data_IF_776561900910
#
_entry.id   IF_776561900910
#
_cell.length_a   1.000
_cell.length_b   1.000
_cell.length_c   1.000
_cell.angle_alpha   90.00
_cell.angle_beta   90.00
_cell.angle_gamma   90.00
#
_symmetry.space_group_name_H-M   'P 1'
#
loop_
_entity.id
_entity.type
_entity.pdbx_description
1 polymer ?
#
# COMPACT_ATOMS: atom_id res chain seq x y z
N UNK A 1 0.65 1.55 -19.42
CA UNK A 1 -0.38 2.77 -19.02
C UNK A 1 0.28 3.03 -17.52
N UNK A 2 0.59 3.91 -17.06
CA UNK A 2 1.13 4.24 -15.45
C UNK A 2 0.00 3.71 -14.63
N UNK A 3 0.35 3.18 -13.88
CA UNK A 3 -0.54 2.51 -12.51
C UNK A 3 0.00 3.14 -11.33
N UNK A 4 -0.41 3.36 -10.34
CA UNK A 4 -0.32 3.75 -8.87
C UNK A 4 -0.21 2.39 -7.98
N UNK A 5 0.27 1.49 -7.75
CA UNK A 5 0.34 0.39 -6.96
C UNK A 5 1.21 0.26 -6.03
N UNK A 6 1.20 -1.21 -5.34
CA UNK A 6 1.78 -1.95 -4.26
C UNK A 6 2.94 -2.56 -4.37
N UNK A 7 4.10 -2.07 -4.34
CA UNK A 7 5.32 -2.88 -4.15
C UNK A 7 6.06 -3.32 -2.75
N UNK A 8 5.83 -4.73 -2.80
CA UNK A 8 6.46 -5.43 -1.56
C UNK A 8 7.79 -5.45 -1.66
N UNK A 9 8.07 -4.52 -0.41
CA UNK A 9 9.48 -4.53 0.23
C UNK A 9 10.01 -5.23 1.67
N UNK A 10 8.95 -5.65 2.28
CA UNK A 10 9.00 -6.57 3.64
C UNK A 10 9.50 -7.95 3.72
N UNK A 11 9.81 -8.57 4.62
CA UNK A 11 10.17 -9.38 5.06
C UNK A 11 9.19 -11.05 5.25
N UNK A 12 9.69 -12.10 5.26
CA UNK A 12 8.45 -13.10 5.61
C UNK A 12 8.00 -12.77 6.53
N UNK A 13 6.66 -12.95 6.59
CA UNK A 13 5.36 -12.69 7.63
C UNK A 13 5.79 -11.15 8.17
N UNK A 14 6.10 -10.26 7.59
CA UNK A 14 6.28 -9.09 7.58
C UNK A 14 5.63 -8.07 6.30
N UNK A 15 4.33 -7.84 5.94
CA UNK A 15 3.61 -7.65 4.70
C UNK A 15 4.10 -5.52 4.83
N UNK A 16 5.21 -5.09 4.33
CA UNK A 16 5.35 -3.23 4.24
C UNK A 16 4.91 -4.14 2.59
N UNK A 17 4.94 -2.58 2.08
CA UNK A 17 4.83 -1.92 1.02
C UNK A 17 5.02 -0.38 0.36
N UNK A 18 5.55 -0.02 -0.87
CA UNK A 18 5.49 1.10 -1.21
C UNK A 18 4.65 1.45 -2.23
N UNK A 19 4.34 2.62 -2.30
CA UNK A 19 3.17 2.80 -3.41
C UNK A 19 3.96 3.56 -4.10
N UNK A 20 4.18 3.00 -5.54
CA UNK A 20 5.01 3.21 -6.41
C UNK A 20 3.64 3.92 -7.69
N UNK A 21 4.18 4.67 -8.53
CA UNK A 21 3.91 4.96 -9.58
C UNK A 21 4.76 4.14 -11.02
N UNK A 22 4.23 3.45 -11.24
CA UNK A 22 4.79 2.62 -12.45
C UNK A 22 4.09 2.08 -13.83
N UNK A 23 5.34 1.67 -14.40
CA UNK A 23 3.94 1.29 -16.24
C UNK A 23 3.68 -0.42 -15.32
N UNK A 24 2.61 -0.17 -16.17
CA UNK A 24 1.73 -1.98 -16.48
C UNK A 24 2.72 -2.94 -16.37
N UNK A 25 3.27 -2.67 -17.70
CA UNK A 25 4.12 -4.13 -18.34
C UNK A 25 5.19 -4.24 -17.15
N UNK A 26 5.56 -3.24 -15.94
CA UNK A 26 6.85 -3.54 -15.75
C UNK A 26 6.56 -4.54 -14.60
N UNK A 27 7.35 -5.52 -13.98
CA UNK A 27 7.18 -6.08 -13.19
C UNK A 27 6.51 -5.99 -11.65
N UNK A 28 5.67 -6.46 -10.67
CA UNK A 28 5.62 -5.50 -9.51
C UNK A 28 6.60 -4.78 -8.72
N UNK A 29 7.68 -6.21 -8.56
CA UNK A 29 9.42 -5.49 -7.50
C UNK A 29 10.12 -4.74 -8.51
N UNK A 30 9.90 -4.70 -9.95
CA UNK A 30 11.03 -4.25 -10.51
C UNK A 30 11.03 -2.52 -10.65
N UNK A 31 11.02 -2.12 -12.08
CA UNK A 31 11.10 -1.02 -12.35
C UNK A 31 10.37 0.22 -12.23
N UNK A 32 10.24 1.26 -11.31
CA UNK A 32 9.74 2.01 -11.37
C UNK A 32 9.51 3.23 -11.80
N UNK A 33 8.50 4.09 -11.62
CA UNK A 33 8.80 5.68 -11.83
C UNK A 33 9.30 6.64 -10.85
N UNK A 34 8.52 6.22 -9.78
CA UNK A 34 8.36 7.15 -8.29
C UNK A 34 7.66 6.28 -7.48
N UNK A 35 8.32 6.84 -6.09
CA UNK A 35 7.74 6.34 -5.03
C UNK A 35 6.84 7.19 -4.35
N UNK A 36 5.75 7.05 -4.00
CA UNK A 36 4.80 8.43 -3.63
C UNK A 36 4.67 8.11 -2.22
N UNK A 37 5.10 7.01 -1.84
CA UNK A 37 4.66 7.02 -0.09
C UNK A 37 4.84 5.26 0.08
N UNK A 38 4.62 4.66 1.41
CA UNK A 38 4.58 3.75 2.20
C UNK A 38 3.02 3.26 3.07
N UNK A 39 2.88 2.06 2.93
CA UNK A 39 1.79 1.44 3.27
C UNK A 39 2.46 0.26 4.42
N UNK A 40 2.32 0.25 5.78
CA UNK A 40 2.64 -0.95 6.95
C UNK A 40 1.36 -1.32 7.18
N UNK A 41 1.36 -2.71 6.63
CA UNK A 41 0.03 -3.66 7.44
C UNK A 41 0.46 -3.84 8.77
N UNK A 42 1.38 -4.16 9.62
CA UNK A 42 1.57 -4.53 10.75
C UNK A 42 0.96 -3.87 12.14
N UNK A 43 1.06 -2.00 11.27
CA UNK A 43 1.12 -1.24 12.49
C UNK A 43 -1.26 -0.74 12.11
N UNK A 44 -1.31 -0.83 13.55
CA UNK A 44 -2.87 -0.65 13.98
C UNK A 44 -3.04 1.39 13.70
N UNK A 45 -2.08 2.09 14.01
CA UNK A 45 -2.56 3.27 14.12
C UNK A 45 -1.45 4.06 12.81
N UNK A 46 -1.48 5.40 12.28
CA UNK A 46 -0.49 5.59 11.17
C UNK A 46 0.43 5.00 10.51
N UNK A 47 -0.63 4.01 9.63
CA UNK A 47 -0.11 2.74 8.91
C UNK A 47 0.36 3.19 8.05
N UNK A 48 0.47 4.28 6.87
CA UNK A 48 1.04 4.82 5.94
C UNK A 48 0.99 5.81 6.19
N UNK A 49 2.23 6.81 5.23
CA UNK A 49 2.07 8.32 4.69
C UNK A 49 1.90 8.09 3.16
N UNK A 50 1.40 9.29 2.23
CA UNK A 50 1.30 9.42 0.85
C UNK A 50 1.95 11.05 1.02
N UNK A 51 2.26 11.01 -0.32
CA UNK A 51 3.04 12.40 -0.66
C UNK A 51 1.16 12.63 -1.68
N UNK A 52 0.44 13.67 -1.16
CA UNK A 52 -0.71 13.99 -1.56
C UNK A 52 -0.44 14.99 -3.03
N UNK A 53 0.58 15.62 -3.02
CA UNK A 53 1.17 16.65 -3.78
C UNK A 53 1.38 16.06 -5.42
N UNK A 54 2.59 15.05 -5.15
CA UNK A 54 2.63 13.78 -6.43
C UNK A 54 1.93 13.04 -6.59
N UNK A 55 0.71 12.46 -5.53
CA UNK A 55 -0.34 11.53 -6.44
C UNK A 55 -1.36 11.99 -6.79
N UNK A 56 -1.50 13.41 -7.06
CA UNK A 56 -2.30 14.83 -7.96
C UNK A 56 -1.89 14.75 -8.96
N UNK A 57 -0.57 15.51 -8.89
CA UNK A 57 0.21 14.78 -10.62
C UNK A 57 0.36 14.01 -11.22
N UNK A 58 0.29 12.88 -10.64
CA UNK A 58 0.56 10.93 -11.52
C UNK A 58 -1.47 10.79 -11.81
N UNK A 59 -2.31 11.64 -10.74
CA UNK A 59 -4.01 11.06 -11.38
C UNK A 59 -4.11 12.45 -12.32
N UNK A 60 -3.67 13.46 -12.28
CA UNK A 60 -3.72 14.41 -13.14
C UNK A 60 -3.02 14.02 -15.02
N UNK A 61 -1.74 13.48 -14.92
CA UNK A 61 -1.46 12.19 -16.31
C UNK A 61 -2.07 11.64 -16.25
N UNK A 62 -2.95 10.73 -15.17
CA UNK A 62 -3.92 10.04 -16.52
C UNK A 62 -3.76 8.72 -15.57
N UNK A 63 -2.50 8.74 -14.57
CA UNK A 63 -2.36 7.15 -13.72
C UNK A 63 -3.34 6.71 -13.42
N UNK A 64 -3.67 5.35 -13.22
CA UNK A 64 -4.62 4.73 -12.42
C UNK A 64 -4.19 3.90 -11.35
N UNK A 65 -5.01 4.45 -9.86
CA UNK A 65 -4.58 3.66 -8.82
C UNK A 65 -5.37 2.11 -8.72
N UNK A 66 -4.60 0.91 -8.29
CA UNK A 66 -5.38 -0.12 -8.04
C UNK A 66 -6.25 0.45 -6.72
N UNK A 67 -6.95 -0.73 -6.58
CA UNK A 67 -8.48 -0.53 -5.29
C UNK A 67 -8.06 0.00 -4.29
N UNK A 68 -6.75 -0.71 -3.44
CA UNK A 68 -6.15 -0.83 -2.42
C UNK A 68 -5.31 0.74 -2.19
N UNK A 69 -4.88 0.76 -3.18
CA UNK A 69 -4.19 2.06 -3.75
C UNK A 69 -4.97 3.33 -3.72
N UNK A 70 -6.04 3.31 -4.28
CA UNK A 70 -6.91 4.39 -4.40
C UNK A 70 -7.99 4.96 -2.89
N UNK A 71 -8.65 3.46 -2.41
CA UNK A 71 -8.60 3.60 -0.78
C UNK A 71 -7.46 4.21 0.22
N UNK A 72 -6.10 3.98 0.19
CA UNK A 72 -5.22 4.76 0.92
C UNK A 72 -5.16 6.31 0.25
N UNK A 73 -5.13 6.36 -0.77
CA UNK A 73 -5.43 7.97 -1.23
C UNK A 73 -6.73 8.79 -0.54
N UNK A 74 -7.63 8.18 -0.85
CA UNK A 74 -9.45 8.56 -0.23
C UNK A 74 -8.98 9.00 1.23
N UNK A 75 -8.60 8.05 2.11
CA UNK A 75 -7.83 8.36 3.46
C UNK A 75 -6.68 9.51 3.91
N UNK A 76 -5.78 9.09 2.91
CA UNK A 76 -5.26 10.33 3.21
C UNK A 76 -5.49 11.91 2.67
N UNK A 77 -6.67 11.80 1.35
CA UNK A 77 -7.29 13.09 1.42
C UNK A 77 -8.67 13.81 2.34
N UNK A 78 -9.00 12.70 3.02
CA UNK A 78 -10.27 12.56 4.05
C UNK A 78 -10.11 11.36 5.34
N UNK A 79 -9.06 11.63 6.34
CA UNK A 79 -8.81 10.59 7.53
C UNK A 79 -10.24 10.23 7.94
N UNK A 80 -11.18 10.69 7.98
CA UNK A 80 -12.74 10.34 8.46
C UNK A 80 -13.46 8.74 7.86
N UNK A 81 -12.67 8.76 6.85
CA UNK A 81 -13.25 7.58 6.22
C UNK A 81 -12.94 6.20 6.49
N UNK A 82 -13.97 5.05 7.17
CA UNK A 82 -13.00 3.47 7.10
C UNK A 82 -13.04 3.21 6.18
N UNK A 83 -12.17 1.86 6.35
CA UNK A 83 -11.79 0.92 5.37
C UNK A 83 -13.21 0.49 4.51
N UNK A 84 -12.93 0.56 3.25
CA UNK A 84 -14.04 -0.22 2.78
C UNK A 84 -14.10 -1.69 2.14
N UNK A 85 -13.24 -2.40 2.84
CA UNK A 85 -12.95 -3.95 2.52
C UNK A 85 -12.41 -4.13 3.99
N UNK A 86 -12.66 -4.46 5.16
CA UNK A 86 -12.55 -5.03 5.68
C UNK A 86 -11.53 -6.72 5.98
N UNK A 87 -10.19 -6.82 5.10
CA UNK A 87 -9.97 -8.18 4.98
C UNK A 87 -9.86 -9.16 5.98
N UNK A 88 -10.57 -9.81 5.99
CA UNK A 88 -10.63 -10.85 7.51
C UNK A 88 -9.23 -11.17 8.17
N UNK A 89 -9.02 -10.48 8.71
CA UNK A 89 -6.80 -10.75 9.01
C UNK A 89 -7.22 -12.37 9.39
N UNK A 90 -6.80 -13.25 8.43
CA UNK A 90 -6.45 -14.39 8.79
C UNK A 90 -5.36 -14.32 10.17
N UNK A 91 -5.69 -14.55 11.10
CA UNK A 91 -5.14 -14.61 12.52
C UNK A 91 -3.69 -14.99 12.28
N UNK A 92 -2.86 -14.03 12.80
CA UNK A 92 -1.50 -15.55 13.26
C UNK A 92 -1.58 -16.09 14.03
N UNK A 93 -1.26 -17.27 13.27
CA UNK A 93 -1.48 -18.58 14.19
C UNK A 93 -0.16 -18.36 15.34
N UNK A 94 -0.72 -18.64 16.38
CA UNK A 94 -0.17 -18.33 17.69
C UNK A 94 0.68 -19.60 17.40
N UNK A 95 2.51 -19.52 17.51
CA UNK A 95 3.45 -20.52 17.94
C UNK A 95 3.45 -20.58 19.63
N UNK A 96 2.90 -21.47 20.25
CA UNK A 96 2.85 -21.87 21.50
C UNK A 96 4.59 -22.87 21.40
N UNK A 97 5.32 -22.05 22.42
CA UNK A 97 6.19 -22.26 22.65
C UNK A 97 6.83 -23.72 23.65
N UNK A 98 6.71 -24.65 22.80
CA UNK A 98 6.57 -25.75 24.19
C UNK A 98 8.02 -26.00 24.46
N UNK A 99 8.29 -25.70 25.51
CA UNK A 99 9.39 -26.24 26.31
C UNK A 99 8.71 -27.26 27.47
N UNK A 100 9.07 -28.65 27.13
CA UNK A 100 8.78 -29.60 28.20
C UNK A 100 9.29 -30.94 28.16
#
# INVERSE_FOLDING_TARGET
MVKIRLRRTGCKNHAAYRIVAADERSPRDGKFLEILGWYDTALKDNNFKLDVERVDYWLSKGAKPTETAASLIRRAKNPALKPHHAVKAKAPAKKEEASA
#
